data_IF_123062354146
#
_entry.id   IF_123062354146
#
_cell.length_a   1.000
_cell.length_b   1.000
_cell.length_c   1.000
_cell.angle_alpha   90.00
_cell.angle_beta   90.00
_cell.angle_gamma   90.00
#
_symmetry.space_group_name_H-M   'P 1'
#
loop_
_entity.id
_entity.type
_entity.pdbx_description
1 polymer ?
#
# COMPACT_ATOMS: atom_id res chain seq x y z
N UNK A 1 -22.24 12.24 12.62
CA UNK A 1 -22.97 12.91 13.89
C UNK A 1 -22.13 11.94 15.35
N UNK A 2 -22.53 13.30 16.13
CA UNK A 2 -21.91 12.71 17.39
C UNK A 2 -22.57 12.05 18.35
N UNK A 3 -22.02 11.67 19.74
CA UNK A 3 -22.82 10.77 20.37
C UNK A 3 -24.24 11.33 21.32
N UNK A 4 -24.42 12.49 21.41
CA UNK A 4 -25.27 13.15 21.38
C UNK A 4 -26.96 13.18 20.40
N UNK A 5 -25.93 13.71 19.50
CA UNK A 5 -27.01 13.56 18.48
C UNK A 5 -27.73 12.14 18.23
N UNK A 6 -27.12 11.13 18.21
CA UNK A 6 -26.98 9.70 18.28
C UNK A 6 -28.17 9.46 19.18
N UNK A 7 -27.86 9.64 20.58
CA UNK A 7 -28.89 9.29 21.74
C UNK A 7 -29.98 9.85 21.25
N UNK A 8 -30.13 11.35 20.70
CA UNK A 8 -31.29 12.49 20.78
C UNK A 8 -32.43 11.75 19.65
N UNK A 9 -31.30 10.98 18.73
CA UNK A 9 -32.21 10.63 17.47
C UNK A 9 -33.09 9.15 17.70
N UNK A 10 -31.85 8.48 18.98
CA UNK A 10 -32.90 7.69 18.82
C UNK A 10 -33.78 7.13 20.22
N UNK A 11 -33.95 7.62 20.52
CA UNK A 11 -34.60 8.35 21.89
C UNK A 11 -36.15 9.43 21.49
N UNK A 12 -35.84 9.48 19.90
CA UNK A 12 -37.49 10.58 19.04
C UNK A 12 -37.10 11.84 19.76
N UNK A 13 -36.51 12.14 20.53
CA UNK A 13 -36.06 13.97 20.96
C UNK A 13 -35.60 14.64 19.86
N UNK A 14 -34.94 14.45 18.97
CA UNK A 14 -34.02 15.42 17.73
C UNK A 14 -34.39 14.48 16.52
N UNK A 15 -34.38 15.53 15.34
CA UNK A 15 -33.67 14.51 13.76
C UNK A 15 -32.25 15.29 13.59
N UNK A 16 -31.62 14.06 13.25
CA UNK A 16 -30.33 14.22 12.60
C UNK A 16 -30.13 15.66 11.25
N UNK A 17 -29.20 16.03 12.01
CA UNK A 17 -29.01 17.63 10.90
C UNK A 17 -28.62 16.96 9.41
N UNK A 18 -28.39 16.55 9.10
CA UNK A 18 -27.85 15.66 7.47
C UNK A 18 -29.19 14.22 7.56
N UNK A 19 -29.95 14.37 7.83
CA UNK A 19 -31.34 13.64 7.44
C UNK A 19 -31.75 14.76 5.63
N UNK A 20 -31.89 13.64 4.68
CA UNK A 20 -32.24 14.31 3.75
C UNK A 20 -33.84 14.52 3.05
N UNK A 21 -34.29 15.62 2.84
CA UNK A 21 -35.80 15.76 2.77
C UNK A 21 -36.46 14.79 2.22
N UNK A 22 -37.84 14.17 2.33
CA UNK A 22 -38.36 12.86 1.60
C UNK A 22 -37.75 11.88 2.49
N UNK A 23 -36.51 11.73 3.36
CA UNK A 23 -35.94 10.22 3.37
C UNK A 23 -36.74 10.40 5.01
N UNK A 24 -36.91 8.60 5.00
CA UNK A 24 -37.49 8.12 6.37
C UNK A 24 -36.49 7.73 7.56
N UNK A 25 -36.66 7.56 8.32
CA UNK A 25 -35.90 7.13 9.34
C UNK A 25 -35.60 6.02 8.93
N UNK A 26 -36.03 4.81 8.45
CA UNK A 26 -35.34 3.56 7.96
C UNK A 26 -34.11 3.94 6.67
N UNK A 27 -34.61 4.91 5.82
CA UNK A 27 -33.64 5.21 4.73
C UNK A 27 -32.68 5.52 5.50
N UNK A 28 -32.66 7.04 6.35
CA UNK A 28 -31.67 7.42 6.67
C UNK A 28 -30.68 6.32 7.53
N UNK A 29 -30.54 5.37 8.45
CA UNK A 29 -30.43 4.52 8.92
C UNK A 29 -29.82 3.59 8.06
N UNK A 30 -30.20 3.09 6.78
CA UNK A 30 -29.24 2.27 6.32
C UNK A 30 -28.23 2.97 5.88
N UNK A 31 -28.38 4.12 4.93
CA UNK A 31 -27.61 5.21 4.91
C UNK A 31 -25.90 5.49 5.41
N UNK A 32 -26.60 5.09 6.56
CA UNK A 32 -25.17 5.98 7.92
C UNK A 32 -25.03 4.40 8.22
N UNK A 33 -25.46 3.30 8.07
CA UNK A 33 -24.94 1.70 8.38
C UNK A 33 -23.81 1.39 7.12
N UNK A 34 -24.51 1.39 6.12
CA UNK A 34 -23.82 1.77 4.77
C UNK A 34 -22.37 2.36 4.44
N UNK A 35 -22.75 3.55 5.04
CA UNK A 35 -21.30 4.54 4.87
C UNK A 35 -20.43 4.07 6.26
N UNK A 36 -20.72 3.24 6.98
CA UNK A 36 -20.09 2.70 8.47
C UNK A 36 -19.36 1.38 7.77
N UNK A 37 -20.36 0.41 7.25
CA UNK A 37 -19.62 -0.14 6.83
C UNK A 37 -18.11 -0.34 5.75
N UNK A 38 -19.01 0.70 4.27
CA UNK A 38 -18.01 0.79 3.49
C UNK A 38 -16.81 1.33 4.11
N UNK A 39 -16.38 1.79 5.42
CA UNK A 39 -15.38 2.62 5.60
C UNK A 39 -14.66 1.11 6.41
N UNK A 40 -15.61 0.53 7.43
CA UNK A 40 -15.05 -0.43 7.96
C UNK A 40 -13.93 -1.23 6.99
N UNK A 41 -14.71 -1.97 5.80
CA UNK A 41 -14.23 -2.26 5.20
C UNK A 41 -13.29 -1.72 4.26
N UNK A 42 -13.13 -0.54 4.09
CA UNK A 42 -11.61 0.20 3.34
C UNK A 42 -10.40 -0.10 4.22
N UNK A 43 -11.01 0.09 5.88
CA UNK A 43 -9.87 -0.10 6.87
C UNK A 43 -9.67 -0.94 7.08
N UNK A 44 -10.63 -2.25 6.76
CA UNK A 44 -9.99 -3.91 6.67
C UNK A 44 -9.04 -4.22 5.19
N UNK A 45 -9.13 -3.58 4.08
CA UNK A 45 -8.44 -3.70 2.79
C UNK A 45 -7.06 -2.90 3.04
N UNK A 46 -6.93 -1.83 4.04
CA UNK A 46 -5.96 -1.02 4.20
C UNK A 46 -4.89 -1.98 5.50
N UNK A 47 -5.42 -2.47 6.41
CA UNK A 47 -4.59 -3.22 7.20
C UNK A 47 -3.98 -4.99 6.64
N UNK A 48 -4.65 -5.10 5.83
CA UNK A 48 -4.25 -6.63 4.61
C UNK A 48 -3.00 -5.79 3.56
N UNK A 49 -3.66 -4.53 3.14
CA UNK A 49 -2.53 -3.94 2.56
C UNK A 49 -0.78 -4.03 2.89
N UNK A 50 -1.39 -3.00 4.52
CA UNK A 50 0.05 -3.13 5.34
C UNK A 50 0.63 -4.56 5.63
N UNK A 51 0.01 -5.72 5.71
CA UNK A 51 0.44 -6.89 6.01
C UNK A 51 1.38 -7.75 4.86
N UNK A 52 0.42 -7.95 3.75
CA UNK A 52 0.67 -8.05 2.70
C UNK A 52 2.37 -7.60 2.10
N UNK A 53 2.21 -6.24 2.26
CA UNK A 53 3.57 -5.49 2.41
C UNK A 53 4.41 -5.68 3.45
N UNK A 54 4.41 -6.11 4.54
CA UNK A 54 5.27 -5.68 5.54
C UNK A 54 6.00 -4.52 5.89
N UNK A 55 4.73 -4.03 5.97
CA UNK A 55 4.74 -2.56 5.96
C UNK A 55 5.13 -1.83 7.51
N UNK A 56 6.18 -1.57 7.90
CA UNK A 56 6.69 -2.04 9.51
C UNK A 56 5.28 -0.28 10.22
N UNK A 57 4.98 -1.18 11.46
CA UNK A 57 4.52 0.16 12.37
C UNK A 57 4.99 1.75 12.44
N UNK A 58 4.05 2.33 12.56
CA UNK A 58 4.37 3.27 12.40
C UNK A 58 4.95 4.49 10.73
N UNK A 59 4.88 3.28 9.91
CA UNK A 59 5.21 4.36 8.47
C UNK A 59 3.97 4.27 7.93
N UNK A 60 3.92 5.44 7.19
CA UNK A 60 2.35 5.56 6.54
C UNK A 60 2.72 4.47 5.10
N UNK A 61 1.38 3.13 4.89
CA UNK A 61 1.57 2.87 3.81
C UNK A 61 1.82 3.15 2.86
N UNK A 62 1.55 4.36 2.50
CA UNK A 62 1.45 5.03 0.45
C UNK A 62 2.76 5.71 0.54
N UNK A 63 3.49 6.18 1.46
CA UNK A 63 4.67 6.17 1.40
C UNK A 63 5.66 5.00 1.51
N UNK A 64 5.14 4.07 2.05
CA UNK A 64 6.30 2.83 1.81
C UNK A 64 6.29 1.97 0.72
N UNK A 65 4.96 2.22 0.33
CA UNK A 65 4.26 1.30 -1.09
C UNK A 65 5.34 2.46 -2.52
N UNK A 66 5.35 3.66 -1.97
CA UNK A 66 6.53 4.56 -3.25
C UNK A 66 7.54 4.18 -2.84
N UNK A 67 7.98 4.14 -2.00
CA UNK A 67 9.08 3.47 -1.73
C UNK A 67 9.95 1.88 -2.15
N UNK A 68 8.92 1.37 -2.33
CA UNK A 68 9.08 -0.27 -2.71
C UNK A 68 8.83 0.05 -4.11
N UNK A 69 7.96 0.33 -4.94
CA UNK A 69 8.12 1.36 -6.57
C UNK A 69 8.96 1.74 -6.86
N UNK A 70 9.83 2.38 -6.16
CA UNK A 70 10.72 3.04 -6.81
C UNK A 70 12.39 2.46 -6.83
N UNK A 71 12.40 1.97 -5.74
CA UNK A 71 13.18 0.59 -5.32
C UNK A 71 13.23 -0.38 -6.42
N UNK A 72 11.81 -1.03 -6.65
CA UNK A 72 11.69 -1.87 -7.86
C UNK A 72 12.09 -1.08 -9.55
N UNK A 73 11.93 -0.01 -9.39
CA UNK A 73 11.91 0.66 -10.95
C UNK A 73 13.49 0.69 -11.22
N UNK A 74 14.55 1.09 -9.54
CA UNK A 74 15.88 1.05 -10.17
C UNK A 74 16.39 0.05 -10.61
N UNK A 75 16.07 -1.34 -10.07
CA UNK A 75 16.24 -2.55 -10.04
C UNK A 75 16.00 -2.90 -11.58
N UNK A 76 14.87 -2.56 -12.06
CA UNK A 76 14.64 -2.88 -13.20
C UNK A 76 15.31 -2.42 -14.60
N UNK A 77 15.33 -0.79 -14.52
CA UNK A 77 16.34 0.20 -15.11
C UNK A 77 17.31 -0.68 -14.54
N UNK A 78 18.62 -1.29 -13.87
CA UNK A 78 19.63 -1.79 -13.83
C UNK A 78 19.73 -2.62 -14.93
N UNK A 79 18.68 -3.91 -14.23
CA UNK A 79 18.65 -4.89 -15.16
C UNK A 79 18.79 -5.10 -17.12
N UNK A 80 17.33 -3.89 -17.25
CA UNK A 80 17.29 -3.19 -18.65
C UNK A 80 19.03 -2.57 -19.12
N UNK A 81 19.77 -1.67 -18.22
CA UNK A 81 21.30 -1.57 -18.82
C UNK A 81 21.78 -2.78 -19.43
N UNK A 82 21.90 -3.61 -17.73
CA UNK A 82 22.66 -5.12 -18.28
C UNK A 82 22.39 -5.80 -19.36
N UNK A 83 21.47 -6.24 -19.54
CA UNK A 83 20.47 -7.48 -20.45
C UNK A 83 21.42 -6.46 -21.89
N UNK A 84 21.13 -4.94 -22.23
CA UNK A 84 21.93 -4.74 -23.34
C UNK A 84 23.19 -4.39 -23.50
N UNK A 85 24.08 -4.21 -22.25
CA UNK A 85 25.62 -4.55 -22.50
C UNK A 85 26.07 -6.05 -22.73
N UNK A 86 25.23 -6.63 -22.13
CA UNK A 86 25.54 -8.23 -22.67
C UNK A 86 25.44 -8.18 -24.28
N UNK A 87 24.23 -8.24 -24.79
CA UNK A 87 23.72 -7.99 -25.86
C UNK A 87 25.15 -8.10 -26.80
N UNK A 88 25.43 -6.46 -26.26
CA UNK A 88 26.68 -5.66 -27.30
C UNK A 88 27.59 -6.67 -26.81
N UNK A 89 28.34 -6.99 -25.65
CA UNK A 89 29.33 -8.09 -25.65
C UNK A 89 29.27 -9.14 -26.38
N UNK A 90 28.09 -9.62 -26.66
CA UNK A 90 28.06 -10.99 -27.25
C UNK A 90 27.59 -11.08 -28.83
N UNK A 91 27.89 -9.81 -29.04
CA UNK A 91 27.82 -9.34 -30.35
C UNK A 91 29.22 -9.20 -31.32
N UNK A 92 29.77 -8.53 -30.58
CA UNK A 92 31.44 -8.12 -31.34
C UNK A 92 32.61 -7.92 -30.44
N UNK A 93 32.07 -8.49 -28.51
CA UNK A 93 33.57 -8.92 -28.35
C UNK A 93 34.11 -7.09 -28.06
N UNK A 94 33.31 -5.98 -28.22
CA UNK A 94 34.20 -4.60 -28.20
C UNK A 94 34.01 -3.67 -27.20
N UNK A 95 32.88 -4.94 -25.82
CA UNK A 95 33.19 -4.42 -24.59
C UNK A 95 34.29 -4.93 -23.70
N UNK A 96 34.96 -4.76 -22.99
CA UNK A 96 35.71 -5.60 -21.89
C UNK A 96 35.31 -6.35 -21.19
N UNK A 97 33.70 -6.44 -21.24
CA UNK A 97 32.74 -7.26 -20.37
C UNK A 97 31.69 -6.57 -19.73
N UNK A 98 30.26 -6.63 -19.49
CA UNK A 98 29.09 -5.72 -19.10
C UNK A 98 29.95 -5.75 -17.81
N UNK A 99 29.76 -4.44 -17.60
CA UNK A 99 30.10 -3.50 -16.34
C UNK A 99 29.32 -3.00 -15.02
N UNK A 100 27.94 -3.29 -16.08
CA UNK A 100 26.68 -2.91 -15.02
C UNK A 100 26.48 -3.38 -13.81
N UNK A 101 27.18 -4.97 -13.76
CA UNK A 101 27.15 -5.49 -12.81
C UNK A 101 28.25 -5.11 -11.29
N UNK A 102 29.45 -4.32 -11.88
CA UNK A 102 29.95 -3.73 -11.40
C UNK A 102 29.55 -2.59 -9.99
N UNK A 103 28.16 -1.97 -10.70
CA UNK A 103 27.25 -0.77 -9.93
C UNK A 103 26.53 -1.52 -9.30
N UNK A 104 25.56 -2.70 -9.48
CA UNK A 104 24.77 -3.49 -8.78
C UNK A 104 24.90 -2.96 -6.73
N UNK A 105 26.21 -2.88 -6.25
CA UNK A 105 26.17 -2.97 -5.10
C UNK A 105 25.97 -1.47 -4.37
N UNK A 106 25.89 -0.51 -5.45
CA UNK A 106 25.30 0.66 -5.01
C UNK A 106 24.15 0.81 -4.94
N UNK A 107 23.15 0.19 -5.97
CA UNK A 107 21.65 0.12 -5.66
C UNK A 107 21.23 -0.46 -4.32
N UNK A 108 20.82 0.68 -3.10
CA UNK A 108 20.51 0.48 -1.96
C UNK A 108 18.63 -0.21 -2.12
N UNK A 109 18.30 -1.17 -1.51
CA UNK A 109 16.83 -1.45 -1.50
C UNK A 109 16.60 -1.71 0.12
N UNK A 110 16.55 -0.48 0.89
CA UNK A 110 16.27 -0.66 2.19
C UNK A 110 14.75 -1.07 2.37
N UNK A 111 13.83 -0.97 1.74
CA UNK A 111 12.54 -1.59 1.89
C UNK A 111 12.72 -3.03 2.11
N UNK A 112 13.13 -3.55 0.63
CA UNK A 112 13.25 -5.20 -0.17
C UNK A 112 14.09 -5.52 1.24
N UNK A 113 15.57 -5.13 1.34
CA UNK A 113 16.00 -6.17 1.98
C UNK A 113 15.10 -5.97 4.14
N UNK A 114 14.35 -5.18 4.17
CA UNK A 114 13.46 -5.16 5.48
C UNK A 114 12.91 -6.41 5.29
N UNK A 115 12.16 -6.56 4.52
CA UNK A 115 11.49 -7.48 4.30
C UNK A 115 11.77 -9.07 3.69
N UNK A 116 13.07 -9.23 3.34
CA UNK A 116 13.80 -10.48 3.00
C UNK A 116 14.37 -10.33 4.44
N UNK A 117 15.06 -10.05 5.36
CA UNK A 117 15.39 -9.78 6.49
C UNK A 117 13.72 -10.72 7.25
N UNK A 118 12.96 -10.17 7.65
CA UNK A 118 11.57 -10.77 8.02
C UNK A 118 11.44 -12.29 7.57
N UNK A 119 11.22 -12.25 6.38
CA UNK A 119 11.09 -13.68 5.53
C UNK A 119 12.25 -14.72 6.22
N UNK A 120 13.61 -14.60 5.93
CA UNK A 120 14.59 -14.90 6.56
C UNK A 120 14.60 -15.66 8.13
N UNK A 121 13.59 -15.16 8.96
CA UNK A 121 13.56 -14.86 10.44
C UNK A 121 12.56 -16.15 10.58
N UNK A 122 11.99 -16.65 9.64
CA UNK A 122 10.77 -17.38 10.28
C UNK A 122 9.16 -17.71 9.70
N UNK A 123 9.68 -17.49 7.90
CA UNK A 123 8.19 -17.38 7.43
C UNK A 123 7.07 -16.58 7.20
N UNK A 124 6.88 -16.22 6.24
CA UNK A 124 5.36 -14.88 5.88
C UNK A 124 4.49 -15.33 7.49
N UNK A 125 4.08 -14.35 8.16
CA UNK A 125 3.13 -14.24 9.32
C UNK A 125 1.77 -14.50 8.82
N UNK A 126 1.88 -15.66 7.93
CA UNK A 126 -0.13 -15.39 7.03
C UNK A 126 -1.24 -15.30 8.47
#
# INVERSE_FOLDING_TARGET
MNVFEMEGFLRGKCLPGDMKVNETTAEYLVRKLGQAGELTAALSTLEKAREVTNCPVGVELQDYLKQLVAESLAIKAMNDCLAEELRGYESDGAFDGPNMHLLWWKCETPATDSILREVGRGGLRA
#
